data_IF_457567891870
#
_entry.id   IF_457567891870
#
_cell.length_a   1.000
_cell.length_b   1.000
_cell.length_c   1.000
_cell.angle_alpha   90.00
_cell.angle_beta   90.00
_cell.angle_gamma   90.00
#
_symmetry.space_group_name_H-M   'P 1'
#
loop_
_entity.id
_entity.type
_entity.pdbx_description
1 polymer ?
#
# COMPACT_ATOMS: atom_id res chain seq x y z
N UNK A 1 -13.47 -0.93 2.78
CA UNK A 1 -12.13 -1.42 2.23
C UNK A 1 -11.59 -1.82 3.12
N UNK A 2 -10.57 -2.95 3.67
CA UNK A 2 -9.45 -3.30 5.22
C UNK A 2 -8.48 -3.22 4.65
N UNK A 3 -7.33 -2.69 4.97
CA UNK A 3 -6.26 -2.17 4.93
C UNK A 3 -5.37 -3.24 5.76
N UNK A 4 -4.37 -4.25 5.47
CA UNK A 4 -3.83 -4.79 6.41
C UNK A 4 -2.25 -4.57 5.93
N UNK A 5 -1.43 -4.44 7.10
CA UNK A 5 0.21 -5.00 7.28
C UNK A 5 0.64 -6.02 7.08
N UNK A 6 1.32 -6.91 6.34
CA UNK A 6 2.19 -7.83 6.65
C UNK A 6 4.11 -7.86 7.05
N UNK A 7 4.32 -6.49 6.57
CA UNK A 7 5.71 -6.26 6.78
C UNK A 7 6.22 -5.55 7.90
N UNK A 8 5.70 -5.13 8.77
CA UNK A 8 6.63 -4.41 9.92
C UNK A 8 5.55 -4.75 11.26
N UNK A 9 6.27 -6.05 11.81
CA UNK A 9 6.22 -6.03 13.54
C UNK A 9 4.97 -6.22 13.86
N UNK A 10 3.71 -5.42 14.11
CA UNK A 10 2.85 -5.00 15.06
C UNK A 10 1.31 -4.90 13.56
N UNK A 11 0.45 -5.20 14.51
CA UNK A 11 -1.15 -5.06 13.86
C UNK A 11 -1.40 -3.69 14.13
N UNK A 12 -0.35 -2.34 13.47
CA UNK A 12 -1.02 -1.04 13.69
C UNK A 12 -1.90 -0.97 12.84
N UNK A 13 -3.50 -0.10 13.13
CA UNK A 13 -4.13 0.20 11.95
C UNK A 13 -3.71 1.35 11.18
N UNK A 14 -3.67 1.33 9.47
CA UNK A 14 -2.89 1.67 9.02
C UNK A 14 -4.05 3.39 9.04
N UNK A 15 -3.65 4.35 8.92
CA UNK A 15 -4.16 5.47 8.16
C UNK A 15 -5.27 5.09 7.09
N UNK A 16 -6.71 5.69 7.06
CA UNK A 16 -7.18 4.98 5.32
C UNK A 16 -5.99 5.56 4.37
N UNK A 17 -5.78 4.52 3.22
CA UNK A 17 -5.91 5.05 1.79
C UNK A 17 -5.93 6.20 1.26
N UNK A 18 -5.53 7.25 0.96
CA UNK A 18 -5.94 8.55 0.38
C UNK A 18 -6.28 8.14 -1.61
N UNK A 19 -5.04 7.13 -1.61
CA UNK A 19 -4.69 6.94 -3.07
C UNK A 19 -4.27 5.72 -3.15
N UNK A 20 -5.11 4.51 -4.37
CA UNK A 20 -5.02 3.23 -4.07
C UNK A 20 -4.75 3.01 -6.03
N UNK A 21 -3.41 2.74 -6.45
CA UNK A 21 -2.94 2.81 -7.77
C UNK A 21 -3.16 1.27 -8.19
N UNK A 22 -3.83 0.42 -8.78
CA UNK A 22 -3.95 -1.00 -8.74
C UNK A 22 -3.37 -1.36 -10.26
N UNK A 23 -2.28 -2.54 -10.07
CA UNK A 23 -1.95 -3.04 -11.57
C UNK A 23 -2.08 -4.40 -11.05
N UNK A 24 -2.77 -5.25 -12.12
CA UNK A 24 -3.48 -6.33 -11.51
C UNK A 24 -3.77 -6.90 -10.21
N UNK A 25 -3.06 -7.97 -10.07
CA UNK A 25 -3.02 -8.28 -8.14
C UNK A 25 -1.99 -7.32 -7.84
N UNK A 26 -1.30 -6.57 -7.91
CA UNK A 26 -0.27 -5.59 -6.95
C UNK A 26 -1.10 -4.37 -7.21
N UNK A 27 -0.80 -3.46 -6.27
CA UNK A 27 -0.99 -2.41 -5.95
C UNK A 27 0.07 -1.23 -5.33
N UNK A 28 -0.61 0.22 -5.54
CA UNK A 28 0.57 1.24 -4.81
C UNK A 28 -0.40 1.72 -4.04
N UNK A 29 -0.41 2.38 -2.39
CA UNK A 29 -0.98 2.91 -1.69
C UNK A 29 -0.22 4.22 -1.29
N UNK A 30 -0.99 5.05 -1.25
CA UNK A 30 -0.50 6.43 -0.37
C UNK A 30 -1.72 6.68 0.77
N UNK A 31 -1.01 6.66 1.79
CA UNK A 31 -2.38 6.53 2.95
C UNK A 31 -2.53 8.52 3.46
N UNK A 32 -3.35 8.32 3.90
CA UNK A 32 -3.47 9.81 4.44
C UNK A 32 -2.39 10.44 5.56
N UNK A 33 -2.20 11.74 5.20
CA UNK A 33 -1.22 12.02 6.02
C UNK A 33 0.15 11.70 6.20
N UNK A 34 0.96 10.45 5.01
CA UNK A 34 1.57 9.26 5.33
C UNK A 34 2.47 10.11 4.08
N UNK A 35 3.80 10.70 3.74
CA UNK A 35 4.48 10.80 2.20
C UNK A 35 4.76 9.64 1.74
N UNK A 36 5.03 8.56 2.34
CA UNK A 36 5.64 7.41 1.83
C UNK A 36 4.58 6.83 0.75
N UNK A 37 4.70 5.91 0.02
CA UNK A 37 4.32 4.89 -0.87
C UNK A 37 4.66 3.82 -0.77
N UNK A 38 3.19 2.86 -0.35
CA UNK A 38 3.41 1.47 -0.39
C UNK A 38 3.66 0.45 -1.06
N UNK A 39 3.85 -0.12 -1.41
CA UNK A 39 3.90 -1.50 -2.42
C UNK A 39 2.93 -2.76 -1.72
N UNK A 40 1.68 -3.31 -2.15
CA UNK A 40 1.34 -4.27 -2.10
C UNK A 40 0.45 -5.48 -3.15
N UNK A 41 -0.69 -6.40 -2.36
CA UNK A 41 -1.21 -7.15 -3.46
C UNK A 41 -2.84 -6.60 -3.30
N UNK A 42 -3.65 -6.37 -4.01
CA UNK A 42 -4.87 -5.83 -3.96
C UNK A 42 -5.68 -6.96 -4.26
N UNK A 43 -6.66 -7.58 -3.41
CA UNK A 43 -7.51 -8.90 -3.18
C UNK A 43 -8.88 -8.72 -3.99
N UNK A 44 -9.24 -9.55 -4.82
CA UNK A 44 -11.19 -9.04 -5.30
C UNK A 44 -11.87 -8.93 -4.20
N UNK A 45 -11.28 -9.33 -2.99
CA UNK A 45 -12.49 -8.81 -1.92
C UNK A 45 -12.35 -7.04 -1.72
N UNK A 46 -11.46 -6.67 -2.62
CA UNK A 46 -11.16 -4.93 -1.52
C UNK A 46 -9.92 -4.89 -0.41
N UNK A 47 -9.64 -6.22 -0.18
CA UNK A 47 -8.73 -5.79 1.00
C UNK A 47 -6.87 -5.83 0.31
N UNK A 48 -6.01 -5.32 0.45
CA UNK A 48 -4.99 -4.44 0.72
C UNK A 48 -3.91 -5.08 1.63
N UNK A 49 -2.60 -5.75 1.19
CA UNK A 49 -1.73 -6.59 1.71
C UNK A 49 -0.18 -5.92 1.33
N UNK A 50 0.45 -4.44 2.36
CA UNK A 50 1.68 -3.81 1.66
C UNK A 50 2.49 -4.84 2.42
N UNK A 51 4.03 -4.91 1.68
CA UNK A 51 4.98 -5.42 2.36
C UNK A 51 6.40 -4.40 2.03
N UNK A 52 5.97 -3.54 1.64
CA UNK A 52 7.29 -2.44 0.90
C UNK A 52 7.02 -0.67 1.28
N UNK A 53 7.61 -0.66 1.26
CA UNK A 53 7.88 1.15 1.20
C UNK A 53 8.69 1.72 0.48
N UNK A 54 8.12 3.15 0.05
CA UNK A 54 9.07 3.84 -1.22
C UNK A 54 9.07 5.21 -0.12
N UNK A 55 9.79 6.10 -0.68
CA UNK A 55 9.96 7.52 -0.18
C UNK A 55 8.78 8.14 -1.38
N UNK A 56 8.25 8.37 -2.64
CA UNK A 56 7.94 9.02 -3.49
C UNK A 56 7.31 7.87 -4.36
N UNK A 57 6.46 8.45 -5.24
CA UNK A 57 5.63 7.49 -6.30
C UNK A 57 6.83 6.80 -7.80
N UNK A 58 8.32 8.02 -7.94
CA UNK A 58 8.63 7.63 -8.89
C UNK A 58 9.56 6.18 -8.46
N UNK A 59 10.39 6.23 -7.27
CA UNK A 59 10.73 5.27 -6.90
C UNK A 59 9.61 3.79 -6.79
N UNK A 60 8.29 3.84 -6.05
CA UNK A 60 7.51 3.20 -6.01
C UNK A 60 7.08 2.12 -7.53
N UNK A 61 6.94 3.26 -8.97
CA UNK A 61 6.86 3.16 -9.89
C UNK A 61 7.76 1.79 -10.29
N UNK A 62 9.38 2.30 -10.55
CA UNK A 62 10.45 1.37 -10.83
C UNK A 62 10.37 0.04 -10.20
N UNK A 63 9.89 -0.29 -9.08
CA UNK A 63 9.43 -1.63 -8.64
C UNK A 63 8.48 -2.01 -9.15
N UNK A 64 7.57 -1.96 -9.94
CA UNK A 64 6.81 -2.88 -10.64
C UNK A 64 6.97 -3.70 -11.87
#
# INVERSE_FOLDING_TARGET
>A
MSLKWVGFGDTHDMPPPEIVLGFHSLCLVKPVNDDDWYMGSLYDNGSIDCWAAYGDLYEALRGL
#
